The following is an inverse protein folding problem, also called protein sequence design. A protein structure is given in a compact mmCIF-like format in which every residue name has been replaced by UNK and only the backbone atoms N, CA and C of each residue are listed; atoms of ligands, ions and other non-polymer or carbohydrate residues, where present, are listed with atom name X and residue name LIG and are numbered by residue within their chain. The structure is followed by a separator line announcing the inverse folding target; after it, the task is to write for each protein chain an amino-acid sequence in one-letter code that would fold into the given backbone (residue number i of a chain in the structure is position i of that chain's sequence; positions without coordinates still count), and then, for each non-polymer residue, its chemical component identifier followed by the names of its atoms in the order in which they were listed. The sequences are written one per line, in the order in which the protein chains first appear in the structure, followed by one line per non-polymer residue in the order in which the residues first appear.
data_IF_025906633305
#
_entry.id   IF_025906633305
#
_cell.length_a   1.000
_cell.length_b   1.000
_cell.length_c   1.000
_cell.angle_alpha   90.00
_cell.angle_beta   90.00
_cell.angle_gamma   90.00
#
_symmetry.space_group_name_H-M   'P 1'
#
loop_
_entity.id
_entity.type
_entity.pdbx_description
1 polymer ?
#
# COMPACT_ATOMS: atom_id res chain seq x y z
N UNK A 1 19.35 -10.72 70.34
CA UNK A 1 19.13 -11.77 69.53
C UNK A 1 19.31 -11.29 68.09
N UNK A 2 19.49 -11.53 66.94
CA UNK A 2 20.46 -11.85 66.07
C UNK A 2 19.95 -10.83 64.75
N UNK A 3 20.12 -9.83 64.40
CA UNK A 3 20.82 -9.39 63.21
C UNK A 3 21.41 -9.95 61.87
N UNK A 4 20.44 -10.29 60.98
CA UNK A 4 21.36 -11.29 59.98
C UNK A 4 20.31 -11.09 58.53
N UNK A 5 21.51 -10.20 57.67
CA UNK A 5 21.24 -10.37 56.13
C UNK A 5 20.44 -10.58 55.38
N UNK A 6 20.41 -8.88 54.50
CA UNK A 6 19.96 -9.05 53.05
C UNK A 6 20.61 -8.12 52.39
N UNK A 7 22.38 -8.31 52.57
CA UNK A 7 23.20 -7.80 51.66
C UNK A 7 23.30 -8.48 50.26
N UNK A 8 22.30 -8.85 49.58
CA UNK A 8 22.62 -9.57 48.08
C UNK A 8 22.99 -8.22 47.54
N UNK A 9 24.47 -7.89 47.12
CA UNK A 9 24.56 -6.98 46.21
C UNK A 9 24.90 -7.64 44.78
N UNK A 10 23.16 -7.60 44.30
CA UNK A 10 23.27 -7.77 42.80
C UNK A 10 24.75 -6.61 41.99
N UNK A 11 25.82 -7.75 41.37
CA UNK A 11 26.37 -7.52 40.14
C UNK A 11 25.74 -7.62 39.48
N UNK A 12 24.74 -6.78 38.29
CA UNK A 12 24.28 -6.84 37.19
C UNK A 12 25.31 -6.27 36.17
N UNK A 13 26.01 -7.23 35.69
CA UNK A 13 26.85 -6.85 34.83
C UNK A 13 26.49 -8.12 33.37
N UNK A 14 26.66 -6.96 32.36
CA UNK A 14 25.55 -7.53 31.10
C UNK A 14 24.17 -7.81 30.83
N UNK A 15 22.89 -6.42 31.09
CA UNK A 15 21.95 -6.87 30.79
C UNK A 15 20.88 -8.42 31.18
N UNK A 16 21.29 -8.42 32.27
CA UNK A 16 20.30 -9.77 32.45
C UNK A 16 19.12 -10.09 31.88
N UNK A 17 18.84 -9.34 31.55
CA UNK A 17 17.29 -9.37 30.51
C UNK A 17 17.84 -10.04 29.50
N UNK A 18 18.89 -9.59 28.58
CA UNK A 18 19.34 -10.25 27.32
C UNK A 18 19.68 -12.00 27.18
N UNK A 19 20.18 -11.86 28.35
CA UNK A 19 20.16 -13.25 28.57
C UNK A 19 19.23 -14.33 29.01
N UNK A 20 18.56 -13.59 29.69
CA UNK A 20 17.15 -14.21 30.09
C UNK A 20 16.45 -14.76 29.05
N UNK A 21 16.26 -13.50 27.90
CA UNK A 21 15.39 -13.52 26.96
C UNK A 21 15.49 -14.47 25.92
N UNK A 22 17.32 -14.47 25.92
CA UNK A 22 17.64 -16.00 24.89
C UNK A 22 17.27 -17.42 25.50
N UNK A 23 16.92 -17.81 26.90
CA UNK A 23 16.48 -19.08 27.64
C UNK A 23 15.01 -18.76 27.47
N UNK A 24 14.32 -17.51 27.78
CA UNK A 24 13.02 -17.55 27.95
C UNK A 24 11.79 -16.33 27.28
N UNK A 25 12.15 -16.95 25.82
CA UNK A 25 11.67 -15.42 24.99
C UNK A 25 10.54 -14.78 25.06
N UNK A 26 9.88 -15.51 25.63
CA UNK A 26 7.90 -15.89 25.88
C UNK A 26 8.11 -15.01 27.64
N UNK A 27 8.93 -14.20 27.98
CA UNK A 27 8.47 -13.74 29.63
C UNK A 27 8.81 -12.08 29.06
N UNK A 28 9.35 -11.88 27.38
CA UNK A 28 9.93 -10.70 27.49
C UNK A 28 8.69 -9.79 26.50
N UNK A 29 8.83 -8.36 26.17
CA UNK A 29 8.02 -7.74 25.27
C UNK A 29 8.99 -6.61 24.98
N UNK A 30 9.56 -6.51 22.98
CA UNK A 30 9.36 -5.18 22.84
C UNK A 30 9.55 -4.00 23.12
N UNK A 31 9.45 -3.05 23.58
CA UNK A 31 9.25 -1.47 23.28
C UNK A 31 9.79 -0.38 22.93
N UNK A 32 9.22 0.45 22.25
CA UNK A 32 9.50 1.06 21.19
C UNK A 32 10.30 2.47 22.26
N UNK A 33 11.55 3.05 22.77
CA UNK A 33 11.40 3.98 23.24
C UNK A 33 12.20 4.80 22.23
N UNK A 34 12.14 6.49 22.76
CA UNK A 34 12.90 7.61 21.77
C UNK A 34 14.80 6.81 21.80
N UNK A 35 15.39 6.13 22.27
CA UNK A 35 16.60 5.31 22.60
C UNK A 35 16.68 4.37 21.77
N UNK A 36 14.85 3.64 21.11
CA UNK A 36 15.24 2.44 20.57
C UNK A 36 14.84 1.31 20.57
N UNK A 37 14.70 0.28 20.23
CA UNK A 37 14.10 -0.66 20.63
C UNK A 37 14.71 -1.56 22.24
N UNK A 38 13.69 -1.79 23.48
CA UNK A 38 14.38 -2.29 24.41
C UNK A 38 13.58 -3.35 25.05
N UNK A 39 14.17 -4.33 26.12
CA UNK A 39 13.12 -5.45 26.34
C UNK A 39 13.13 -5.38 27.50
N UNK A 40 11.69 -5.74 27.50
CA UNK A 40 10.94 -5.57 29.05
C UNK A 40 10.01 -6.77 29.45
N UNK A 41 10.15 -7.00 30.54
CA UNK A 41 9.20 -8.33 31.16
C UNK A 41 7.75 -7.98 31.01
N UNK A 42 6.89 -9.08 30.49
CA UNK A 42 5.54 -8.96 29.91
C UNK A 42 4.82 -8.86 31.39
N UNK A 43 5.07 -8.58 32.44
CA UNK A 43 4.63 -8.14 33.71
C UNK A 43 4.59 -6.77 33.86
N UNK A 44 5.34 -6.28 33.62
CA UNK A 44 5.64 -4.43 33.93
C UNK A 44 5.56 -4.12 32.24
N UNK A 45 4.37 -4.76 31.30
CA UNK A 45 4.08 -3.85 29.81
C UNK A 45 2.66 -4.10 29.70
N UNK A 46 2.25 -2.59 29.53
CA UNK A 46 1.03 -2.16 29.46
C UNK A 46 0.66 -1.05 28.27
N UNK A 47 -0.10 -1.06 27.38
CA UNK A 47 -0.40 -0.41 26.50
C UNK A 47 -0.55 1.33 26.73
N UNK A 48 0.15 2.36 25.98
CA UNK A 48 0.23 3.43 26.77
C UNK A 48 0.55 3.99 27.67
N UNK A 49 1.23 3.06 28.81
CA UNK A 49 2.34 3.23 29.82
C UNK A 49 2.97 2.96 30.23
N UNK A 50 3.65 1.92 29.95
CA UNK A 50 5.11 1.47 29.88
C UNK A 50 6.34 2.08 29.05
N UNK A 51 5.41 2.81 27.79
CA UNK A 51 6.62 3.66 26.64
C UNK A 51 7.07 4.85 27.63
N UNK A 52 5.50 5.79 27.94
CA UNK A 52 6.09 7.27 28.56
C UNK A 52 6.85 6.83 29.69
N UNK A 53 6.05 5.85 30.69
CA UNK A 53 6.86 5.92 31.85
C UNK A 53 8.53 5.39 32.02
N UNK A 54 8.96 4.65 30.96
CA UNK A 54 10.59 4.71 30.66
C UNK A 54 11.09 5.12 29.71
N UNK A 55 10.35 6.09 29.16
CA UNK A 55 11.08 7.09 28.21
C UNK A 55 11.53 8.23 29.50
N UNK A 56 10.58 8.71 30.28
CA UNK A 56 10.83 9.97 31.28
C UNK A 56 12.10 9.16 32.24
N UNK A 57 12.01 7.97 32.69
CA UNK A 57 12.84 7.62 33.31
C UNK A 57 14.49 7.68 32.89
N UNK A 58 14.46 7.42 31.38
CA UNK A 58 15.79 7.14 30.69
C UNK A 58 16.56 8.60 30.29
N UNK A 59 15.04 9.53 29.88
CA UNK A 59 15.61 11.24 29.42
C UNK A 59 16.17 11.71 31.20
N UNK A 60 16.25 10.95 32.30
CA UNK A 60 16.73 12.01 33.72
C UNK A 60 18.06 11.44 34.40
N UNK A 61 18.43 9.57 33.17
CA UNK A 61 19.39 9.28 34.02
C UNK A 61 20.47 9.05 32.13
N UNK A 62 20.22 9.23 31.22
CA UNK A 62 20.63 9.63 29.88
C UNK A 62 20.83 11.16 29.39
N UNK A 63 22.49 11.53 29.80
CA UNK A 63 22.71 12.99 29.29
C UNK A 63 23.28 12.88 28.33
N UNK A 64 23.43 11.83 27.49
CA UNK A 64 24.41 11.57 26.52
C UNK A 64 23.83 11.61 24.75
N UNK A 65 23.75 12.10 23.56
CA UNK A 65 22.72 12.02 22.56
C UNK A 65 22.71 10.71 22.14
N UNK A 66 23.76 9.90 22.37
CA UNK A 66 23.71 8.29 21.65
C UNK A 66 24.20 7.39 22.72
N UNK A 67 23.29 7.03 23.56
CA UNK A 67 23.94 5.84 24.56
C UNK A 67 24.16 4.56 24.04
N UNK A 68 24.93 3.96 24.57
CA UNK A 68 24.94 2.45 24.16
C UNK A 68 23.56 1.49 24.82
N UNK A 69 23.27 0.63 23.69
CA UNK A 69 22.34 -0.18 23.82
C UNK A 69 22.30 -0.80 25.01
N UNK A 70 23.45 -1.58 25.58
CA UNK A 70 23.54 -2.21 26.69
C UNK A 70 23.62 -1.16 28.08
N UNK A 71 23.84 0.04 28.02
CA UNK A 71 23.68 0.86 29.23
C UNK A 71 22.27 1.50 29.21
N UNK A 72 21.45 1.49 28.09
CA UNK A 72 20.15 1.80 28.06
C UNK A 72 19.42 0.08 28.64
N UNK A 73 19.63 -0.67 28.16
CA UNK A 73 18.98 -2.23 28.51
C UNK A 73 19.37 -2.19 29.83
N UNK A 74 20.04 -1.81 30.39
CA UNK A 74 20.63 -1.81 32.21
C UNK A 74 19.52 -0.92 32.89
N UNK A 75 19.28 -0.06 32.27
CA UNK A 75 18.42 0.96 33.32
C UNK A 75 17.53 0.35 33.00
N UNK A 76 16.61 0.08 32.00
CA UNK A 76 15.37 -0.89 31.31
C UNK A 76 15.57 -1.59 32.64
N UNK A 77 16.33 -2.27 33.07
CA UNK A 77 16.00 -3.57 33.93
C UNK A 77 16.36 -2.80 35.55
N UNK A 78 17.18 -2.19 35.81
CA UNK A 78 16.76 -1.05 37.38
C UNK A 78 15.66 -0.53 37.27
N UNK A 79 15.00 0.05 35.86
CA UNK A 79 13.56 0.86 36.06
C UNK A 79 12.29 -0.75 36.62
N UNK A 80 12.64 -1.74 35.93
CA UNK A 80 11.72 -2.81 35.93
C UNK A 80 11.87 -3.53 37.51
N UNK A 81 12.95 -3.19 37.95
CA UNK A 81 12.66 -3.76 39.31
C UNK A 81 12.65 -2.55 40.60
N UNK A 82 12.61 -1.54 40.20
CA UNK A 82 12.05 -0.51 40.51
C UNK A 82 10.82 0.02 40.81
N UNK A 83 9.90 0.05 39.68
CA UNK A 83 8.60 0.18 39.81
C UNK A 83 7.59 -1.23 40.25
N UNK A 84 6.83 -0.41 40.96
CA UNK A 84 5.52 -1.01 41.70
C UNK A 84 4.10 -1.37 40.51
N UNK A 85 4.60 -2.64 40.25
CA UNK A 85 3.77 -3.55 39.21
C UNK A 85 2.05 -3.24 39.72
N UNK A 86 1.95 -3.13 40.73
CA UNK A 86 0.45 -3.08 41.58
C UNK A 86 -0.50 -1.40 41.06
N UNK A 87 1.10 -0.63 40.51
CA UNK A 87 0.43 0.98 39.43
C UNK A 87 0.23 0.92 38.41
N UNK A 88 -0.05 -0.30 37.97
CA UNK A 88 -0.03 -0.54 36.54
C UNK A 88 -1.68 -0.90 36.07
N UNK A 89 -2.34 -0.33 34.91
CA UNK A 89 -3.89 0.01 34.74
C UNK A 89 -4.11 -1.28 34.15
N UNK A 90 -4.78 -2.09 35.13
CA UNK A 90 -5.43 -3.29 34.67
C UNK A 90 -6.30 -3.09 33.27
N UNK A 91 -5.42 -4.23 32.38
CA UNK A 91 -6.16 -4.76 31.05
C UNK A 91 -7.61 -4.68 30.95
N UNK A 92 -8.05 -3.73 30.81
CA UNK A 92 -9.38 -4.05 30.79
C UNK A 92 -9.96 -5.13 29.66
N UNK A 93 -10.45 -5.95 30.13
CA UNK A 93 -10.62 -7.48 29.49
C UNK A 93 -11.80 -6.85 28.66
N UNK A 94 -11.90 -6.89 27.15
CA UNK A 94 -13.14 -6.39 26.78
C UNK A 94 -14.22 -7.70 26.75
N UNK A 95 -15.69 -7.16 27.39
CA UNK A 95 -16.74 -7.79 27.95
C UNK A 95 -16.92 -8.54 26.56
N UNK A 96 -17.64 -9.33 27.26
CA UNK A 96 -18.31 -10.58 26.14
C UNK A 96 -19.29 -9.48 24.95
N UNK A 97 -20.01 -8.80 25.85
CA UNK A 97 -20.72 -7.83 25.05
C UNK A 97 -20.07 -6.90 24.33
N UNK A 98 -18.92 -6.77 24.50
CA UNK A 98 -18.32 -5.45 23.85
C UNK A 98 -17.51 -6.59 22.59
N UNK A 99 -16.95 -7.64 22.66
CA UNK A 99 -16.57 -8.82 21.40
C UNK A 99 -18.03 -9.01 21.01
N UNK A 100 -19.02 -9.24 20.98
CA UNK A 100 -20.38 -9.74 20.64
C UNK A 100 -20.92 -8.52 19.69
N UNK A 101 -20.53 -7.17 19.85
CA UNK A 101 -20.72 -5.80 19.49
C UNK A 101 -19.59 -5.48 18.23
N UNK A 102 -18.31 -5.90 18.65
CA UNK A 102 -17.05 -6.01 17.56
C UNK A 102 -17.33 -7.26 16.48
N UNK A 103 -17.91 -7.86 16.79
CA UNK A 103 -18.00 -9.32 16.01
C UNK A 103 -19.21 -8.84 15.08
N UNK A 104 -20.23 -8.60 14.98
CA UNK A 104 -21.43 -7.84 14.61
C UNK A 104 -21.37 -6.80 13.77
N UNK A 105 -20.45 -5.37 14.51
CA UNK A 105 -20.27 -4.61 13.67
C UNK A 105 -19.23 -5.05 12.37
N UNK A 106 -18.55 -5.95 12.59
CA UNK A 106 -17.43 -6.37 11.33
C UNK A 106 -18.63 -7.77 10.67
N UNK A 107 -19.42 -7.94 11.17
CA UNK A 107 -20.31 -8.53 10.26
C UNK A 107 -21.09 -7.63 9.23
N UNK A 108 -21.31 -6.51 9.81
CA UNK A 108 -22.23 -5.51 9.32
C UNK A 108 -21.48 -4.62 8.26
N UNK A 109 -20.18 -4.25 8.37
CA UNK A 109 -19.22 -3.88 7.62
C UNK A 109 -18.90 -4.74 6.21
N UNK A 110 -18.83 -6.19 6.93
CA UNK A 110 -18.63 -7.39 5.60
C UNK A 110 -20.04 -7.38 4.33
N UNK A 111 -21.41 -7.11 5.30
CA UNK A 111 -22.65 -7.08 4.40
C UNK A 111 -22.52 -5.71 3.61
N UNK A 112 -22.47 -4.72 3.91
CA UNK A 112 -21.98 -3.42 3.04
C UNK A 112 -20.66 -3.29 2.38
N UNK A 113 -20.08 -4.20 2.34
CA UNK A 113 -18.98 -4.59 1.37
C UNK A 113 -19.51 -5.17 0.66
N UNK A 114 -20.27 -6.47 0.64
CA UNK A 114 -21.13 -7.20 -0.36
C UNK A 114 -21.75 -7.44 -0.72
N UNK A 115 -23.42 -6.00 -0.22
CA UNK A 115 -24.23 -5.05 -0.75
C UNK A 115 -23.15 -4.05 -2.42
N UNK A 116 -22.32 -3.46 -1.94
CA UNK A 116 -21.59 -2.78 -2.47
C UNK A 116 -20.78 -3.69 -3.54
N UNK A 117 -20.36 -4.24 -3.20
CA UNK A 117 -19.72 -5.47 -4.09
C UNK A 117 -21.35 -6.52 -5.11
N UNK A 118 -22.54 -6.43 -4.36
CA UNK A 118 -22.83 -6.81 -5.41
C UNK A 118 -24.40 -5.89 -6.74
N UNK A 119 -23.69 -3.89 -6.10
CA UNK A 119 -24.26 -3.11 -6.92
C UNK A 119 -23.07 -3.02 -8.14
N UNK A 120 -21.89 -3.41 -7.61
CA UNK A 120 -20.73 -3.25 -8.52
C UNK A 120 -20.68 -4.40 -9.25
N UNK A 121 -21.22 -5.95 -8.82
CA UNK A 121 -21.14 -7.42 -9.68
C UNK A 121 -22.55 -7.16 -10.23
N UNK A 122 -23.58 -6.43 -10.24
CA UNK A 122 -24.76 -6.15 -11.79
C UNK A 122 -23.65 -4.96 -12.57
N UNK A 123 -22.95 -3.63 -11.90
CA UNK A 123 -22.80 -3.16 -12.89
C UNK A 123 -21.16 -4.09 -13.46
N UNK A 124 -20.60 -4.61 -13.30
CA UNK A 124 -19.37 -6.05 -13.73
C UNK A 124 -20.14 -6.59 -14.63
N UNK A 125 -20.96 -7.72 -14.44
CA UNK A 125 -21.73 -8.58 -15.01
C UNK A 125 -21.83 -7.52 -16.13
N UNK A 126 -22.70 -6.22 -16.60
CA UNK A 126 -22.49 -5.74 -17.58
C UNK A 126 -21.14 -5.32 -18.31
N UNK A 127 -19.82 -5.23 -17.64
CA UNK A 127 -18.50 -4.59 -17.64
C UNK A 127 -17.63 -5.87 -18.00
N UNK A 128 -17.84 -6.56 -17.98
CA UNK A 128 -17.72 -8.27 -18.19
C UNK A 128 -18.16 -9.55 -18.51
N UNK A 129 -19.14 -8.78 -19.52
CA UNK A 129 -18.99 -8.92 -21.28
C UNK A 129 -17.75 -8.92 -21.65
N UNK A 130 -17.05 -9.81 -21.93
CA UNK A 130 -15.91 -9.41 -22.64
C UNK A 130 -16.07 -8.90 -23.58
N UNK A 131 -15.98 -7.70 -23.67
CA UNK A 131 -16.13 -6.41 -25.05
C UNK A 131 -15.27 -7.76 -25.88
N UNK A 132 -16.48 -8.10 -26.52
CA UNK A 132 -16.29 -8.12 -28.90
C UNK A 132 -16.50 -7.25 -28.53
N UNK A 133 -15.39 -6.62 -28.68
CA UNK A 133 -15.36 -5.44 -29.92
C UNK A 133 -15.11 -5.52 -31.34
N UNK A 134 -16.46 -6.19 -31.40
CA UNK A 134 -17.09 -6.89 -32.69
C UNK A 134 -18.49 -6.39 -32.98
N UNK A 135 -18.86 -5.52 -31.67
CA UNK A 135 -19.96 -4.38 -32.24
C UNK A 135 -19.36 -2.92 -32.22
N UNK A 136 -19.23 -2.20 -33.29
CA UNK A 136 -19.08 -1.04 -33.70
C UNK A 136 -19.09 0.10 -32.85
N UNK A 137 -19.59 -0.36 -31.67
CA UNK A 137 -20.23 0.84 -30.59
C UNK A 137 -18.92 1.50 -30.20
N UNK A 138 -19.59 2.91 -30.82
CA UNK A 138 -18.56 3.72 -30.03
C UNK A 138 -19.03 4.42 -28.47
N UNK A 139 -17.69 4.11 -28.16
CA UNK A 139 -17.77 4.39 -26.43
C UNK A 139 -17.14 5.99 -26.13
N UNK A 140 -17.80 6.44 -25.00
CA UNK A 140 -17.33 8.03 -24.72
C UNK A 140 -15.32 8.30 -24.59
N UNK A 141 -14.72 6.78 -24.12
CA UNK A 141 -13.37 7.12 -24.63
C UNK A 141 -13.08 7.37 -25.92
N UNK A 142 -13.76 6.81 -27.16
CA UNK A 142 -13.35 7.48 -28.57
C UNK A 142 -13.71 8.96 -28.70
N UNK A 143 -14.71 8.93 -28.08
CA UNK A 143 -15.73 10.66 -27.99
C UNK A 143 -14.85 11.32 -27.45
N UNK A 144 -13.64 11.34 -26.24
CA UNK A 144 -12.93 12.23 -25.70
C UNK A 144 -11.54 12.14 -26.79
N UNK A 145 -11.03 10.98 -27.27
CA UNK A 145 -10.37 11.39 -28.37
C UNK A 145 -10.20 11.69 -29.52
N UNK A 146 -11.68 11.76 -29.97
CA UNK A 146 -11.98 12.73 -31.39
C UNK A 146 -12.14 14.28 -31.25
N UNK A 147 -12.55 14.09 -29.38
CA UNK A 147 -12.54 15.57 -29.17
C UNK A 147 -11.39 16.16 -28.90
N UNK A 148 -9.99 15.49 -28.41
CA UNK A 148 -8.54 16.25 -27.81
C UNK A 148 -8.45 16.07 -29.54
N UNK A 149 -8.65 14.90 -30.28
CA UNK A 149 -7.61 15.42 -32.14
C UNK A 149 -8.07 16.78 -32.58
N UNK A 150 -9.55 17.61 -32.25
CA UNK A 150 -10.03 18.39 -32.72
C UNK A 150 -9.68 19.67 -32.19
N UNK A 151 -9.74 19.59 -30.89
CA UNK A 151 -10.11 20.62 -30.22
C UNK A 151 -8.10 20.98 -29.61
N UNK A 152 -7.08 19.96 -29.37
CA UNK A 152 -5.77 20.45 -29.46
C UNK A 152 -4.91 21.09 -30.10
N UNK A 153 -4.88 20.66 -31.92
CA UNK A 153 -4.82 21.53 -32.31
C UNK A 153 -4.88 23.70 -32.67
N UNK A 154 -6.18 23.63 -31.79
CA UNK A 154 -6.69 25.06 -31.56
C UNK A 154 -5.66 25.75 -30.10
N UNK A 155 -5.36 24.85 -29.41
CA UNK A 155 -4.51 25.27 -28.32
C UNK A 155 -2.80 25.25 -28.38
N UNK A 156 -2.52 25.02 -29.50
CA UNK A 156 -0.90 24.71 -29.96
C UNK A 156 0.03 26.07 -29.70
N UNK A 157 -0.48 27.59 -29.30
CA UNK A 157 0.00 28.66 -29.02
C UNK A 157 0.33 28.25 -27.41
N UNK A 158 -0.07 27.41 -26.84
CA UNK A 158 0.03 27.15 -25.47
C UNK A 158 1.19 26.10 -25.40
N UNK A 159 2.25 25.82 -23.90
CA UNK A 159 2.78 25.04 -23.41
C UNK A 159 2.27 23.62 -23.53
N UNK A 160 2.60 22.44 -24.16
CA UNK A 160 1.76 21.24 -24.57
C UNK A 160 1.43 20.99 -22.92
N UNK A 161 1.78 21.03 -21.52
CA UNK A 161 1.27 20.68 -20.65
C UNK A 161 -0.04 21.32 -20.21
N UNK A 162 -0.06 22.97 -20.54
CA UNK A 162 -1.19 23.70 -20.38
C UNK A 162 -2.19 23.75 -21.35
N UNK A 163 -1.66 23.49 -22.69
CA UNK A 163 -2.77 23.06 -24.44
C UNK A 163 -3.31 21.83 -23.29
N UNK A 164 -3.18 20.61 -23.13
CA UNK A 164 -3.70 19.55 -22.75
C UNK A 164 -4.32 19.86 -21.13
N UNK A 165 -4.12 20.18 -20.06
CA UNK A 165 -4.58 20.46 -19.20
C UNK A 165 -6.27 21.37 -19.66
N UNK A 166 -6.32 22.49 -20.31
CA UNK A 166 -7.46 23.23 -20.68
C UNK A 166 -8.31 22.22 -21.41
N UNK A 167 -8.15 21.51 -22.41
CA UNK A 167 -8.37 21.00 -23.30
C UNK A 167 -9.10 19.63 -22.43
N UNK A 168 -8.69 19.21 -21.35
CA UNK A 168 -8.86 18.37 -20.44
C UNK A 168 -10.19 18.94 -19.61
N UNK A 169 -9.87 20.37 -19.30
CA UNK A 169 -10.73 20.37 -18.38
C UNK A 169 -12.31 21.29 -19.39
N UNK A 170 -12.18 21.19 -20.35
CA UNK A 170 -13.14 21.80 -21.45
C UNK A 170 -13.99 20.43 -21.21
N UNK A 171 -13.39 19.57 -21.46
CA UNK A 171 -14.52 18.32 -21.68
C UNK A 171 -15.00 18.12 -20.38
N UNK A 172 -14.27 18.03 -19.44
CA UNK A 172 -14.80 17.96 -17.94
C UNK A 172 -16.01 18.86 -17.80
N UNK A 173 -16.23 19.80 -18.05
CA UNK A 173 -17.03 21.02 -17.87
C UNK A 173 -18.45 20.90 -19.03
N UNK A 174 -18.22 20.04 -20.20
CA UNK A 174 -19.11 19.57 -20.82
C UNK A 174 -20.28 18.48 -20.14
N UNK A 175 -21.29 19.23 -20.68
CA UNK A 175 -22.40 18.21 -20.34
C UNK A 175 -22.69 16.73 -20.74
N UNK A 176 -23.31 15.88 -20.59
CA UNK A 176 -23.57 14.61 -21.13
C UNK A 176 -23.79 14.50 -22.51
N UNK A 177 -25.01 15.56 -23.13
CA UNK A 177 -25.33 15.54 -23.81
C UNK A 177 -24.17 16.09 -25.03
N UNK A 178 -23.77 17.51 -24.82
CA UNK A 178 -22.74 17.63 -25.60
C UNK A 178 -21.79 16.54 -25.92
N UNK A 179 -21.05 15.90 -24.75
CA UNK A 179 -20.02 14.55 -25.04
C UNK A 179 -20.91 13.49 -25.84
N UNK A 180 -22.25 13.27 -26.07
CA UNK A 180 -22.88 12.47 -26.72
C UNK A 180 -22.69 12.91 -28.67
N UNK A 181 -23.05 14.52 -28.12
CA UNK A 181 -22.80 14.65 -30.03
C UNK A 181 -21.52 14.47 -30.48
N UNK A 182 -20.71 14.63 -30.26
CA UNK A 182 -18.99 14.35 -30.32
C UNK A 182 -19.18 12.58 -30.18
N UNK A 183 -19.22 12.13 -29.61
CA UNK A 183 -19.71 10.24 -29.90
C UNK A 183 -20.22 10.26 -31.48
N UNK A 184 -21.38 10.64 -31.56
CA UNK A 184 -22.24 10.52 -32.70
C UNK A 184 -21.22 11.27 -34.30
N UNK A 185 -20.21 12.63 -33.81
CA UNK A 185 -19.50 12.58 -34.87
C UNK A 185 -18.63 11.75 -35.24
N UNK A 186 -17.95 11.17 -34.11
CA UNK A 186 -16.70 9.92 -34.36
C UNK A 186 -17.24 9.15 -35.03
N UNK A 187 -18.76 8.46 -34.40
CA UNK A 187 -19.92 7.44 -35.52
C UNK A 187 -19.26 7.55 -36.50
N UNK A 188 -19.82 9.06 -37.32
CA UNK A 188 -19.99 9.42 -38.79
C UNK A 188 -18.47 9.24 -39.70
N UNK A 189 -17.64 9.51 -38.42
CA UNK A 189 -15.98 10.08 -38.83
C UNK A 189 -15.68 8.05 -39.18
N UNK A 190 -15.79 7.13 -38.39
CA UNK A 190 -15.64 5.67 -38.31
C UNK A 190 -16.65 5.20 -40.05
N UNK A 191 -17.42 5.84 -40.32
CA UNK A 191 -18.19 5.37 -41.37
C UNK A 191 -17.52 5.77 -42.73
N UNK A 192 -16.81 6.72 -42.51
CA UNK A 192 -16.32 7.42 -43.66
C UNK A 192 -14.51 6.80 -43.69
N UNK A 193 -14.40 5.89 -42.75
CA UNK A 193 -13.41 4.83 -42.88
C UNK A 193 -12.00 5.56 -42.01
N UNK A 194 -12.43 6.80 -41.67
CA UNK A 194 -11.44 7.33 -41.09
C UNK A 194 -11.79 7.38 -39.60
N UNK A 195 -10.48 7.18 -39.25
CA UNK A 195 -10.13 6.73 -37.19
C UNK A 195 -9.23 7.68 -36.84
N UNK A 196 -8.85 7.69 -35.18
CA UNK A 196 -7.86 8.52 -34.58
C UNK A 196 -7.06 7.61 -34.30
N UNK A 197 -5.68 8.18 -34.28
CA UNK A 197 -4.34 7.51 -34.15
C UNK A 197 -3.27 9.12 -33.47
N UNK A 198 -2.88 9.12 -32.69
CA UNK A 198 -1.83 9.77 -31.84
C UNK A 198 -2.29 10.64 -32.13
N UNK A 199 -3.83 10.99 -31.85
CA UNK A 199 -4.09 12.47 -31.87
C UNK A 199 -4.85 13.08 -32.81
N UNK A 200 -4.27 12.07 -34.26
CA UNK A 200 -4.48 12.42 -35.43
C UNK A 200 -5.93 11.90 -36.08
N UNK A 201 -6.31 12.17 -36.91
CA UNK A 201 -7.47 11.88 -37.39
C UNK A 201 -6.29 10.83 -39.00
N UNK A 202 -6.84 9.94 -39.22
CA UNK A 202 -6.08 9.06 -40.25
C UNK A 202 -6.90 7.78 -40.80
N UNK A 203 -6.59 7.55 -42.08
CA UNK A 203 -7.39 6.39 -42.63
C UNK A 203 -7.59 5.54 -41.38
N UNK A 204 -8.53 4.63 -41.76
CA UNK A 204 -8.48 3.16 -40.66
C UNK A 204 -7.70 2.28 -41.22
N UNK A 205 -7.51 2.19 -42.15
CA UNK A 205 -6.25 1.29 -43.22
C UNK A 205 -4.73 1.23 -42.37
N UNK A 206 -4.39 2.77 -42.18
CA UNK A 206 -2.63 3.20 -41.37
C UNK A 206 -2.65 3.07 -40.69
N UNK A 207 -3.95 3.31 -39.66
CA UNK A 207 -4.23 2.89 -38.61
C UNK A 207 -4.01 1.19 -38.01
N UNK A 208 -4.74 0.19 -38.53
CA UNK A 208 -4.57 -1.10 -38.40
C UNK A 208 -3.17 -1.53 -39.09
N UNK A 209 -2.66 -1.10 -39.90
CA UNK A 209 -1.33 -1.33 -40.28
C UNK A 209 -0.65 -1.14 -39.17
N UNK A 210 0.08 -0.02 -39.13
CA UNK A 210 0.73 0.57 -37.31
C UNK A 210 0.40 -0.30 -36.60
N UNK A 211 -1.01 -0.36 -36.11
CA UNK A 211 -1.04 -1.53 -34.70
C UNK A 211 -0.65 -2.91 -35.03
N UNK A 212 -0.58 -3.31 -36.23
CA UNK A 212 -0.02 -5.23 -36.82
C UNK A 212 1.15 -4.94 -36.98
N UNK A 213 2.08 -3.53 -37.02
CA UNK A 213 3.76 -3.69 -37.15
C UNK A 213 4.05 -3.68 -35.90
N UNK A 214 3.54 -2.91 -35.01
CA UNK A 214 3.77 -2.54 -33.28
C UNK A 214 3.65 -4.15 -32.83
N UNK A 215 2.64 -4.89 -32.62
CA UNK A 215 2.05 -6.06 -32.01
C UNK A 215 3.24 -7.58 -32.87
N UNK A 216 3.21 -7.01 -33.72
CA UNK A 216 4.67 -7.89 -34.51
C UNK A 216 5.82 -7.68 -33.93
N UNK A 217 6.45 -6.49 -33.54
CA UNK A 217 7.76 -5.89 -32.48
C UNK A 217 7.53 -6.44 -31.07
N UNK A 218 6.34 -6.67 -30.73
CA UNK A 218 5.97 -6.87 -29.69
C UNK A 218 5.99 -8.41 -29.51
N UNK A 219 5.72 -8.99 -29.98
CA UNK A 219 5.63 -10.79 -30.18
C UNK A 219 6.95 -10.90 -30.55
N UNK A 220 7.82 -10.20 -31.33
CA UNK A 220 9.78 -10.83 -31.60
C UNK A 220 10.43 -10.42 -30.06
N UNK A 221 9.95 -8.97 -29.50
CA UNK A 221 10.59 -8.76 -28.34
C UNK A 221 10.30 -9.67 -27.06
N UNK A 222 9.22 -10.37 -26.96
CA UNK A 222 8.74 -11.37 -26.01
C UNK A 222 9.34 -12.89 -26.04
N UNK A 223 9.50 -12.83 -27.51
CA UNK A 223 10.31 -14.20 -28.25
C UNK A 223 11.35 -14.48 -27.89
N UNK A 224 12.03 -13.03 -28.14
CA UNK A 224 13.50 -12.94 -27.81
C UNK A 224 13.78 -13.14 -26.14
N UNK A 225 12.82 -12.55 -25.49
CA UNK A 225 13.02 -12.58 -23.84
C UNK A 225 12.85 -14.19 -23.38
N UNK A 226 11.66 -14.93 -23.69
CA UNK A 226 11.46 -16.25 -23.36
C UNK A 226 13.25 -16.85 -23.81
N UNK A 227 13.51 -16.92 -24.91
CA UNK A 227 14.82 -17.39 -25.20
C UNK A 227 15.88 -16.97 -24.52
N UNK A 228 15.85 -15.88 -23.76
CA UNK A 228 16.98 -15.45 -22.85
C UNK A 228 16.86 -16.73 -21.60
N UNK A 229 15.64 -16.33 -20.98
CA UNK A 229 14.93 -17.32 -19.84
C UNK A 229 15.48 -18.46 -19.85
N UNK A 230 15.23 -19.25 -21.29
CA UNK A 230 15.30 -20.80 -21.56
C UNK A 230 16.90 -21.16 -21.49
N UNK A 231 17.45 -19.97 -22.14
CA UNK A 231 19.28 -19.97 -21.92
C UNK A 231 19.48 -19.92 -20.59
N UNK A 232 19.23 -19.09 -19.71
CA UNK A 232 19.50 -18.54 -18.46
C UNK A 232 19.02 -19.72 -17.32
N UNK A 233 18.04 -20.29 -17.98
CA UNK A 233 17.59 -21.36 -17.06
C UNK A 233 18.81 -23.39 -17.56
N UNK A 234 19.14 -23.49 -18.34
CA UNK A 234 20.07 -24.19 -18.93
C UNK A 234 21.37 -24.38 -18.38
N UNK A 235 21.63 -22.83 -18.39
CA UNK A 235 22.91 -22.55 -17.83
C UNK A 235 23.04 -22.99 -16.00
N UNK A 236 22.17 -22.59 -15.06
CA UNK A 236 21.77 -23.02 -14.15
C UNK A 236 21.82 -24.61 -13.69
N UNK A 237 21.04 -25.06 -14.58
CA UNK A 237 20.50 -27.07 -14.51
C UNK A 237 22.27 -27.06 -14.58
N UNK A 238 22.92 -27.00 -15.40
CA UNK A 238 24.30 -27.14 -15.98
C UNK A 238 25.70 -27.22 -14.48
N UNK A 239 25.35 -26.18 -13.29
CA UNK A 239 25.85 -25.90 -12.58
C UNK A 239 25.78 -26.71 -11.41
N UNK A 240 24.44 -27.42 -11.36
CA UNK A 240 23.78 -28.39 -10.43
C UNK A 240 24.40 -29.75 -10.51
N UNK A 241 24.85 -30.00 -11.53
CA UNK A 241 25.23 -31.30 -11.70
C UNK A 241 26.69 -31.57 -11.42
#
# INVERSE_FOLDING_TARGET
MSSSFNLLRRCYSVAASIAQCRLSPENFNGVHTNFGWVLVPKTHVARGWTQPKLNEYLLQHIQHDKPDLNEVQSLVDQWAASVDASSKPASKKKTAAEVRHEESLKLFLRQLKDEAAKGDRKRQRVARVRKNTLSGEVTFTHAWNYFMAKQYPLQKHLPEAEARAKVGLMWRLMSMDEKDVYREEYSQLLQQGKDIYHGKIVDREVKLKAVERLNLSKEKSLAKKLKKLEETQKGLDVQEN
#
